data_IF_555034604264
#
_entry.id   IF_555034604264
#
_cell.length_a   1.000
_cell.length_b   1.000
_cell.length_c   1.000
_cell.angle_alpha   90.00
_cell.angle_beta   90.00
_cell.angle_gamma   90.00
#
_symmetry.space_group_name_H-M   'P 1'
#
loop_
_entity.id
_entity.type
_entity.pdbx_description
1 polymer ?
#
# COMPACT_ATOMS: atom_id res chain seq x y z
N UNK A 1 -12.77 -8.85 -2.60
CA UNK A 1 -11.14 -9.53 -2.40
C UNK A 1 -10.17 -8.97 -2.82
N UNK A 2 -9.17 -8.90 -1.81
CA UNK A 2 -7.66 -8.34 -2.37
C UNK A 2 -6.81 -9.29 -2.69
N UNK A 3 -7.13 -10.24 -2.21
CA UNK A 3 -6.27 -11.63 -2.90
C UNK A 3 -6.85 -12.12 -4.59
N UNK A 4 -6.26 -12.68 -5.24
CA UNK A 4 -4.98 -12.80 -5.14
C UNK A 4 -3.54 -11.79 -5.33
N UNK A 5 -4.56 -10.36 -6.21
CA UNK A 5 -4.10 -9.36 -5.91
C UNK A 5 -2.60 -8.70 -4.73
N UNK A 6 -3.51 -8.82 -4.23
CA UNK A 6 -2.21 -8.23 -2.87
C UNK A 6 -1.66 -9.34 -1.87
N UNK A 7 -0.30 -9.24 -2.11
CA UNK A 7 0.40 -10.63 -1.29
C UNK A 7 0.95 -10.03 -0.08
N UNK A 8 1.12 -8.76 0.18
CA UNK A 8 1.30 -8.07 1.58
C UNK A 8 0.46 -7.13 1.93
N UNK A 9 0.64 -6.53 3.00
CA UNK A 9 -0.35 -4.97 3.11
C UNK A 9 0.80 -5.43 4.72
N UNK A 10 1.73 -3.68 4.95
CA UNK A 10 2.52 -3.36 5.74
C UNK A 10 2.05 -1.78 5.96
N UNK A 11 1.85 -1.39 7.28
CA UNK A 11 1.67 -0.33 7.84
C UNK A 11 2.94 0.07 8.86
N UNK A 12 2.45 1.75 8.92
CA UNK A 12 3.78 2.38 9.52
C UNK A 12 2.74 3.72 10.13
N UNK A 13 2.65 4.13 11.45
CA UNK A 13 1.89 5.77 11.88
C UNK A 13 3.59 6.75 12.09
N UNK A 14 3.75 7.73 10.76
CA UNK A 14 4.33 8.15 10.87
C UNK A 14 4.49 9.79 10.67
N UNK A 15 5.01 11.24 11.02
CA UNK A 15 5.00 12.10 10.34
C UNK A 15 5.30 12.54 8.91
N UNK A 16 3.89 13.12 8.59
CA UNK A 16 3.82 12.96 6.97
C UNK A 16 5.62 14.30 6.72
N UNK A 17 5.23 15.05 5.69
CA UNK A 17 5.93 15.79 5.35
C UNK A 17 5.47 17.73 5.78
N UNK A 18 4.56 17.39 6.48
CA UNK A 18 4.12 18.85 7.29
C UNK A 18 4.60 18.44 8.40
N UNK A 19 4.96 17.25 9.33
CA UNK A 19 5.18 17.33 10.38
C UNK A 19 3.54 16.45 11.10
N UNK A 20 2.75 16.37 10.79
CA UNK A 20 1.47 15.60 10.94
C UNK A 20 1.62 14.11 10.85
N UNK A 21 0.82 13.15 12.22
CA UNK A 21 1.39 12.18 12.42
C UNK A 21 -0.02 11.70 10.90
N UNK A 22 0.29 11.10 10.53
CA UNK A 22 -0.04 9.93 9.50
C UNK A 22 0.63 8.51 9.03
N UNK A 23 -1.06 7.67 8.08
CA UNK A 23 -0.60 6.13 8.05
C UNK A 23 -0.16 6.10 6.73
N UNK A 24 1.00 5.08 6.69
CA UNK A 24 1.76 4.88 5.14
C UNK A 24 1.77 3.50 5.34
N UNK A 25 0.93 3.13 4.02
CA UNK A 25 0.70 1.56 3.22
C UNK A 25 2.07 1.13 2.63
N UNK A 26 2.66 0.00 2.88
CA UNK A 26 3.53 -0.52 1.86
C UNK A 26 2.37 -1.57 1.17
N UNK A 27 2.45 -1.83 -0.10
CA UNK A 27 1.65 -3.11 -0.33
C UNK A 27 2.42 -3.30 -1.56
N UNK A 28 2.57 -5.05 -1.23
CA UNK A 28 2.84 -5.67 -2.57
C UNK A 28 2.02 -6.31 -2.96
N UNK A 29 2.59 -6.64 -4.81
CA UNK A 29 1.05 -6.93 -5.46
C UNK A 29 1.82 -8.37 -6.04
N UNK A 30 0.99 -9.20 -6.76
CA UNK A 30 1.26 -9.88 -7.45
C UNK A 30 2.30 -9.54 -8.60
N UNK A 31 2.72 -9.90 -9.80
CA UNK A 31 3.43 -9.50 -10.67
C UNK A 31 2.11 -8.94 -11.59
N UNK A 32 1.43 -10.10 -11.97
CA UNK A 32 0.05 -10.08 -13.09
C UNK A 32 -0.60 -8.55 -12.56
N UNK A 33 -0.40 -8.15 -11.49
CA UNK A 33 -1.56 -7.19 -11.04
C UNK A 33 -0.78 -6.01 -10.72
N UNK A 34 0.63 -6.08 -11.00
CA UNK A 34 1.36 -4.77 -11.32
C UNK A 34 2.08 -4.35 -12.38
N UNK A 35 1.20 -5.45 -13.69
CA UNK A 35 1.22 -5.20 -15.08
C UNK A 35 0.59 -4.04 -15.63
N UNK A 36 1.15 -3.07 -15.81
CA UNK A 36 0.95 -1.35 -16.57
C UNK A 36 -0.82 -1.50 -16.78
N UNK A 37 -1.45 -2.29 -17.79
CA UNK A 37 -2.69 -2.30 -17.73
C UNK A 37 -3.73 -2.91 -17.12
N UNK A 38 -3.31 -3.23 -16.01
CA UNK A 38 -4.18 -3.29 -14.58
C UNK A 38 -3.61 -2.45 -13.11
N UNK A 39 -2.29 -2.35 -13.45
CA UNK A 39 -1.97 -1.70 -12.04
C UNK A 39 -2.59 0.51 -11.71
N UNK A 40 -3.44 0.68 -12.76
CA UNK A 40 -4.41 1.98 -12.20
C UNK A 40 -5.42 1.20 -11.35
N UNK A 41 -6.40 0.00 -12.04
CA UNK A 41 -7.41 -0.43 -11.66
C UNK A 41 -7.41 -1.20 -10.22
N UNK A 42 -5.87 -1.74 -10.26
CA UNK A 42 -5.85 -2.27 -9.35
C UNK A 42 -5.41 -1.79 -7.79
N UNK A 43 -4.62 -0.63 -8.00
CA UNK A 43 -4.17 0.62 -7.06
C UNK A 43 -5.42 1.31 -6.38
N UNK A 44 -6.44 1.96 -7.43
CA UNK A 44 -7.46 1.92 -6.56
C UNK A 44 -8.26 1.78 -6.30
N UNK A 45 -8.46 -0.07 -6.75
CA UNK A 45 -9.25 -0.51 -6.16
C UNK A 45 -8.69 -1.22 -4.54
N UNK A 46 -7.97 -1.29 -4.32
CA UNK A 46 -7.22 -1.77 -2.95
C UNK A 46 -7.31 -0.05 -2.03
N UNK A 47 -6.78 0.88 -2.52
CA UNK A 47 -6.68 2.49 -1.91
C UNK A 47 -8.26 2.19 -1.62
N UNK A 48 -9.17 1.78 -1.71
CA UNK A 48 -10.69 2.63 -1.58
C UNK A 48 -11.03 1.20 -0.78
N UNK A 49 -10.67 -0.39 -0.68
CA UNK A 49 -10.67 -0.88 0.25
C UNK A 49 -10.25 -0.61 1.49
N UNK A 50 -9.12 -0.73 1.72
CA UNK A 50 -8.28 0.13 2.70
C UNK A 50 -8.83 0.90 3.78
N UNK A 51 -8.86 2.06 2.80
CA UNK A 51 -9.90 3.41 3.18
C UNK A 51 -11.07 3.36 3.74
N UNK A 52 -12.11 2.24 3.40
CA UNK A 52 -13.37 1.82 4.13
C UNK A 52 -13.16 0.88 5.24
N UNK A 53 -11.77 0.64 5.44
CA UNK A 53 -12.04 -0.38 6.71
C UNK A 53 -11.08 -0.11 7.78
N UNK A 54 -10.51 1.37 7.51
CA UNK A 54 -9.78 1.72 8.75
C UNK A 54 -9.79 3.38 9.03
N UNK A 55 -11.41 3.74 8.77
CA UNK A 55 -11.52 5.28 8.98
C UNK A 55 -10.77 5.96 9.61
N UNK A 56 -9.68 6.08 8.61
CA UNK A 56 -8.74 6.86 9.57
C UNK A 56 -8.73 8.19 9.13
N UNK A 57 -9.91 8.41 8.03
CA UNK A 57 -10.16 10.09 8.37
C UNK A 57 -10.98 10.52 10.00
N UNK A 58 -11.88 9.60 9.84
CA UNK A 58 -12.58 9.97 11.39
C UNK A 58 -11.72 10.17 12.84
N UNK A 59 -10.10 9.37 12.54
CA UNK A 59 -9.15 9.78 13.51
C UNK A 59 -8.45 10.96 13.13
N UNK A 60 -8.59 11.62 11.92
CA UNK A 60 -7.72 12.63 11.29
C UNK A 60 -6.70 12.09 10.93
N UNK A 61 -6.23 11.46 10.51
CA UNK A 61 -5.42 10.81 9.71
C UNK A 61 -5.19 10.72 8.45
N UNK A 62 -3.83 11.08 8.08
CA UNK A 62 -4.14 10.97 6.03
C UNK A 62 -3.36 9.72 6.04
N UNK A 63 -3.84 9.16 4.95
CA UNK A 63 -3.09 7.88 4.28
C UNK A 63 -2.32 8.26 2.41
N UNK A 64 -1.41 7.47 2.97
CA UNK A 64 -0.27 7.35 2.03
C UNK A 64 0.04 5.89 1.40
N UNK A 65 -0.47 5.37 -0.13
CA UNK A 65 0.02 4.51 -0.12
C UNK A 65 0.66 4.26 -1.56
N UNK A 66 2.02 3.32 -1.20
CA UNK A 66 3.22 3.02 -1.78
C UNK A 66 3.38 1.43 -2.35
N UNK A 67 3.15 1.33 -3.35
CA UNK A 67 2.90 -0.14 -4.59
C UNK A 67 4.14 -0.49 -5.00
N UNK A 68 4.46 -2.19 -4.71
CA UNK A 68 5.60 -2.85 -5.39
C UNK A 68 5.34 -4.46 -5.84
N UNK A 69 5.65 -5.09 -6.73
CA UNK A 69 5.31 -6.18 -7.41
C UNK A 69 6.62 -7.35 -6.59
N UNK A 70 5.80 -8.15 -6.22
CA UNK A 70 6.64 -9.30 -5.71
C UNK A 70 7.99 -9.35 -6.41
N UNK A 71 8.27 -9.71 -7.61
CA UNK A 71 9.47 -9.54 -8.74
C UNK A 71 10.71 -8.02 -7.95
N UNK A 72 10.09 -7.01 -8.27
CA UNK A 72 10.88 -6.00 -7.50
C UNK A 72 10.91 -5.91 -5.71
N UNK A 73 10.59 -6.45 -5.31
CA UNK A 73 10.71 -6.61 -3.61
C UNK A 73 11.40 -7.20 -3.54
N UNK A 74 11.39 -8.99 -4.43
CA UNK A 74 12.79 -9.80 -4.30
C UNK A 74 14.33 -9.43 -4.78
N UNK A 75 14.42 -8.53 -5.45
CA UNK A 75 15.27 -8.17 -6.28
C UNK A 75 15.99 -6.69 -5.19
N UNK A 76 14.80 -5.78 -4.73
CA UNK A 76 15.53 -4.56 -4.14
C UNK A 76 15.63 -5.10 -2.69
N UNK A 77 14.58 -5.84 -2.13
CA UNK A 77 15.08 -6.45 -0.44
C UNK A 77 15.39 -4.64 0.35
N UNK A 78 15.02 -4.23 0.01
CA UNK A 78 14.91 -2.91 1.02
C UNK A 78 14.11 -2.95 2.22
N UNK A 79 14.81 -2.86 3.27
CA UNK A 79 14.45 -3.09 5.08
C UNK A 79 13.21 -2.67 5.25
N UNK A 80 12.58 -1.07 4.73
CA UNK A 80 11.55 -0.67 5.06
C UNK A 80 10.37 -1.49 4.51
N UNK A 81 10.54 -2.55 3.56
CA UNK A 81 9.38 -3.55 2.91
C UNK A 81 9.74 -4.91 3.33
N UNK A 82 10.42 -5.31 4.37
CA UNK A 82 10.65 -6.45 5.26
C UNK A 82 9.85 -6.85 5.98
N UNK A 83 9.46 -5.60 7.01
CA UNK A 83 8.81 -5.74 8.19
C UNK A 83 7.57 -6.26 8.16
#
# INVERSE_FOLDING_TARGET
MLRPDVKRIMYSIEPDWTGEESLFFRIILSDPASEPPRLYITTRRIAKAIQKGIQADELGLQTYFSFRSESEQAEMRDPEWDA
#
